data_IF_987406003360
#
_entry.id   IF_987406003360
#
_cell.length_a   1.000
_cell.length_b   1.000
_cell.length_c   1.000
_cell.angle_alpha   90.00
_cell.angle_beta   90.00
_cell.angle_gamma   90.00
#
_symmetry.space_group_name_H-M   'P 1'
#
loop_
_entity.id
_entity.type
_entity.pdbx_description
1 polymer ?
#
# COMPACT_ATOMS: atom_id res chain seq x y z
N UNK A 1 -39.71 -3.01 19.62
CA UNK A 1 -38.45 -2.33 19.28
C UNK A 1 -37.25 -3.14 19.08
N UNK A 2 -36.31 -3.12 18.19
CA UNK A 2 -35.49 -4.32 17.58
C UNK A 2 -34.34 -4.07 18.65
N UNK A 3 -33.81 -5.04 19.74
CA UNK A 3 -32.66 -4.73 20.63
C UNK A 3 -31.71 -5.40 19.91
N UNK A 4 -31.49 -4.79 18.78
CA UNK A 4 -30.38 -4.63 18.36
C UNK A 4 -29.06 -4.06 19.19
N UNK A 5 -27.93 -4.77 19.70
CA UNK A 5 -26.92 -4.86 20.22
C UNK A 5 -26.05 -3.97 19.47
N UNK A 6 -25.18 -2.90 19.62
CA UNK A 6 -23.89 -2.46 18.58
C UNK A 6 -22.77 -2.96 19.36
N UNK A 7 -21.76 -3.91 18.11
CA UNK A 7 -20.82 -4.24 18.32
C UNK A 7 -20.11 -2.99 19.55
N UNK A 8 -20.23 -1.88 19.27
CA UNK A 8 -19.61 -0.81 19.71
C UNK A 8 -20.44 0.24 20.69
N UNK A 9 -20.04 0.84 21.74
CA UNK A 9 -20.93 1.99 22.35
C UNK A 9 -20.63 3.16 21.67
N UNK A 10 -21.76 3.91 21.16
CA UNK A 10 -21.66 5.16 20.58
C UNK A 10 -21.16 5.98 20.95
N UNK A 11 -20.79 7.35 19.59
CA UNK A 11 -20.10 8.40 20.39
C UNK A 11 -20.75 9.22 21.36
N UNK A 12 -20.73 10.09 22.14
CA UNK A 12 -21.30 10.58 22.62
C UNK A 12 -21.94 11.74 22.61
N UNK A 13 -23.27 11.45 21.71
CA UNK A 13 -23.89 12.92 21.11
C UNK A 13 -24.82 11.45 19.56
N UNK A 14 -24.15 10.62 18.92
CA UNK A 14 -25.01 9.63 18.24
C UNK A 14 -26.39 8.86 18.99
N UNK A 15 -27.53 8.83 18.37
CA UNK A 15 -28.32 7.83 18.68
C UNK A 15 -27.88 7.04 17.21
N UNK A 16 -27.86 5.65 17.83
CA UNK A 16 -27.59 4.63 16.64
C UNK A 16 -28.42 4.34 15.79
N UNK A 17 -28.73 4.28 14.47
CA UNK A 17 -29.56 4.06 13.65
C UNK A 17 -29.79 2.85 12.89
N UNK A 18 -30.38 2.11 13.54
CA UNK A 18 -30.19 0.34 12.79
C UNK A 18 -31.14 0.34 11.72
N UNK A 19 -32.08 0.94 11.35
CA UNK A 19 -33.19 0.86 10.28
C UNK A 19 -32.60 1.52 9.30
N UNK A 20 -31.54 2.64 9.21
CA UNK A 20 -30.80 3.16 7.95
C UNK A 20 -29.62 3.62 8.49
N UNK A 21 -28.52 2.69 8.51
CA UNK A 21 -27.03 2.80 8.94
C UNK A 21 -26.57 3.78 8.03
N UNK A 22 -25.52 5.28 8.32
CA UNK A 22 -24.78 5.90 7.33
C UNK A 22 -23.67 5.14 7.91
N UNK A 23 -22.92 4.83 6.98
CA UNK A 23 -21.25 4.12 6.99
C UNK A 23 -20.39 5.12 6.44
N UNK A 24 -19.93 6.19 7.61
CA UNK A 24 -19.39 7.22 6.82
C UNK A 24 -17.74 6.75 6.59
N UNK A 25 -17.28 5.32 6.87
CA UNK A 25 -16.15 4.91 6.52
C UNK A 25 -16.38 4.29 5.25
N UNK A 26 -17.50 3.85 4.91
CA UNK A 26 -17.63 3.14 3.82
C UNK A 26 -17.45 4.06 2.33
N UNK A 27 -18.04 5.28 2.46
CA UNK A 27 -18.04 6.75 1.88
C UNK A 27 -17.01 6.87 1.41
N UNK A 28 -15.95 7.24 3.05
CA UNK A 28 -14.77 7.71 2.82
C UNK A 28 -13.70 6.66 1.88
N UNK A 29 -13.63 5.53 1.83
CA UNK A 29 -12.77 4.50 1.49
C UNK A 29 -13.39 4.83 0.06
N UNK A 30 -14.48 4.69 -0.66
CA UNK A 30 -14.83 5.09 -1.75
C UNK A 30 -14.87 6.22 -2.70
N UNK A 31 -14.43 6.91 -2.16
CA UNK A 31 -14.10 8.26 -2.54
C UNK A 31 -12.54 8.42 -2.66
N UNK A 32 -11.88 7.75 -1.65
CA UNK A 32 -10.44 7.77 -1.75
C UNK A 32 -9.90 6.67 -2.66
N UNK A 33 -10.73 5.42 -3.03
CA UNK A 33 -10.16 4.27 -3.87
C UNK A 33 -10.83 5.35 -5.20
N UNK A 34 -11.28 5.70 -5.68
CA UNK A 34 -11.75 6.50 -6.86
C UNK A 34 -11.31 7.57 -7.35
N UNK A 35 -10.43 8.22 -6.25
CA UNK A 35 -9.27 9.28 -6.87
C UNK A 35 -7.82 8.50 -6.99
N UNK A 36 -7.72 7.53 -5.99
CA UNK A 36 -6.34 6.65 -6.45
C UNK A 36 -6.48 6.08 -7.75
N UNK A 37 -7.49 5.72 -8.13
CA UNK A 37 -7.75 4.87 -9.33
C UNK A 37 -7.50 5.73 -10.62
N UNK A 38 -8.19 6.85 -10.34
CA UNK A 38 -8.19 8.07 -11.56
C UNK A 38 -6.70 8.07 -11.61
N UNK A 39 -5.75 8.65 -10.63
CA UNK A 39 -4.62 9.62 -10.73
C UNK A 39 -3.39 8.07 -11.65
N UNK A 40 -3.88 6.90 -10.85
CA UNK A 40 -2.89 6.10 -10.95
C UNK A 40 -2.98 5.81 -12.35
N UNK A 41 -4.02 5.90 -13.21
CA UNK A 41 -4.36 5.74 -14.34
C UNK A 41 -3.81 6.37 -15.33
N UNK A 42 -4.57 7.58 -14.81
CA UNK A 42 -3.73 8.79 -15.60
C UNK A 42 -2.13 8.64 -15.79
N UNK A 43 -1.66 8.51 -14.81
CA UNK A 43 -0.33 8.65 -14.85
C UNK A 43 0.36 7.36 -15.50
N UNK A 44 -0.35 5.79 -15.11
CA UNK A 44 0.03 4.96 -16.44
C UNK A 44 -0.04 5.10 -17.76
N UNK A 45 -1.03 6.13 -18.62
CA UNK A 45 -1.40 6.10 -19.58
C UNK A 45 -0.62 6.95 -20.28
N UNK A 46 0.04 8.20 -19.34
CA UNK A 46 1.11 8.95 -19.91
C UNK A 46 2.21 8.44 -20.23
N UNK A 47 2.96 6.98 -18.94
CA UNK A 47 3.62 6.06 -19.00
C UNK A 47 3.73 5.86 -20.85
N UNK A 48 2.76 4.99 -21.18
CA UNK A 48 2.50 3.56 -22.08
C UNK A 48 2.77 4.49 -23.49
N UNK A 49 1.77 5.92 -23.54
CA UNK A 49 1.72 6.63 -24.50
C UNK A 49 3.17 7.13 -25.24
N UNK A 50 3.70 7.71 -23.73
CA UNK A 50 5.19 8.37 -23.81
C UNK A 50 6.32 7.29 -24.62
N UNK A 51 6.27 5.94 -23.72
CA UNK A 51 7.37 5.11 -24.53
C UNK A 51 6.73 4.04 -25.96
N UNK A 52 5.58 4.18 -25.86
CA UNK A 52 4.63 4.05 -27.38
C UNK A 52 5.31 4.65 -28.70
N UNK A 53 5.52 6.37 -28.47
CA UNK A 53 5.87 7.34 -29.28
C UNK A 53 7.33 7.52 -29.31
N UNK A 54 7.93 7.56 -27.90
CA UNK A 54 8.97 8.13 -28.00
C UNK A 54 10.59 7.21 -28.54
N UNK A 55 10.20 5.59 -27.61
CA UNK A 55 10.93 4.55 -27.85
C UNK A 55 10.53 2.74 -27.71
N UNK A 56 10.15 2.76 -28.84
CA UNK A 56 9.52 1.16 -29.54
C UNK A 56 10.87 0.51 -29.50
N UNK A 57 11.09 -0.39 -29.03
CA UNK A 57 9.82 -1.75 -28.54
C UNK A 57 9.36 -2.06 -27.34
N UNK A 58 8.26 -2.55 -26.84
CA UNK A 58 8.15 -2.73 -25.45
C UNK A 58 8.75 -3.91 -24.57
N UNK A 59 9.39 -3.75 -23.52
CA UNK A 59 10.49 -4.59 -23.05
C UNK A 59 9.56 -5.30 -22.06
N UNK A 60 9.90 -6.17 -21.66
CA UNK A 60 9.76 -7.08 -20.37
C UNK A 60 9.22 -6.37 -18.91
N UNK A 61 9.43 -5.01 -18.94
CA UNK A 61 9.21 -4.74 -17.73
C UNK A 61 7.63 -3.89 -18.18
N UNK A 62 7.45 -3.66 -18.73
CA UNK A 62 6.42 -2.53 -19.45
C UNK A 62 5.57 -3.78 -19.42
N UNK A 63 5.51 -5.01 -19.71
CA UNK A 63 4.67 -5.79 -19.67
C UNK A 63 4.13 -6.30 -18.19
N UNK A 64 5.13 -5.75 -17.16
CA UNK A 64 5.35 -5.88 -15.59
C UNK A 64 4.29 -4.92 -15.19
N UNK A 65 4.85 -3.88 -15.50
CA UNK A 65 3.89 -2.67 -15.29
C UNK A 65 2.06 -2.32 -15.36
N UNK A 66 2.03 -3.12 -16.77
CA UNK A 66 0.61 -3.43 -17.08
C UNK A 66 0.13 -4.36 -16.22
N UNK A 67 0.41 -5.65 -15.80
CA UNK A 67 0.01 -6.47 -15.28
C UNK A 67 -0.25 -6.00 -13.91
N UNK A 68 0.95 -5.41 -13.07
CA UNK A 68 0.78 -4.43 -12.05
C UNK A 68 -0.72 -3.66 -11.98
N UNK A 69 -0.72 -2.72 -12.71
CA UNK A 69 -1.70 -2.02 -13.24
C UNK A 69 -3.13 -2.20 -13.07
N UNK A 70 -3.40 -4.20 -14.20
CA UNK A 70 -4.80 -4.52 -14.01
C UNK A 70 -4.88 -5.22 -12.63
N UNK A 71 -3.52 -5.65 -11.79
CA UNK A 71 -4.00 -6.06 -10.36
C UNK A 71 -4.53 -4.92 -9.51
N UNK A 72 -3.79 -4.34 -9.35
CA UNK A 72 -4.16 -3.08 -8.89
C UNK A 72 -5.68 -2.27 -8.98
N UNK A 73 -5.95 -2.28 -10.33
CA UNK A 73 -7.49 -2.17 -10.55
C UNK A 73 -8.55 -2.92 -10.12
N UNK A 74 -7.89 -4.49 -10.20
CA UNK A 74 -8.69 -5.33 -9.35
C UNK A 74 -8.63 -5.42 -7.69
N UNK A 75 -7.53 -5.12 -7.25
CA UNK A 75 -7.78 -4.68 -6.00
C UNK A 75 -8.78 -3.86 -5.41
N UNK A 76 -8.36 -2.33 -5.75
CA UNK A 76 -9.80 -1.16 -6.00
C UNK A 76 -10.79 -1.46 -6.02
N UNK A 77 -11.16 -2.63 -7.17
CA UNK A 77 -12.65 -3.22 -7.31
C UNK A 77 -12.96 -4.10 -6.21
N UNK A 78 -12.45 -4.93 -5.52
CA UNK A 78 -12.79 -5.28 -4.30
C UNK A 78 -12.60 -4.65 -3.42
N UNK A 79 -11.57 -3.33 -2.68
CA UNK A 79 -12.71 -2.31 -2.27
C UNK A 79 -14.31 -1.81 -2.00
N UNK A 80 -13.96 -1.85 -3.50
CA UNK A 80 -15.22 -1.12 -3.83
C UNK A 80 -16.78 -2.31 -3.63
N UNK A 81 -16.39 -3.38 -3.94
CA UNK A 81 -17.07 -3.97 -3.57
C UNK A 81 -17.55 -5.13 -2.14
N UNK A 82 -18.56 -4.79 -1.67
CA UNK A 82 -18.56 -5.53 0.25
C UNK A 82 -18.21 -6.81 -0.06
N UNK A 83 -18.60 -7.59 -1.04
CA UNK A 83 -18.62 -8.86 -1.03
C UNK A 83 -17.52 -9.72 -1.33
N UNK A 84 -16.67 -9.32 -1.57
CA UNK A 84 -14.79 -9.96 -1.85
C UNK A 84 -14.43 -9.49 -1.35
N UNK A 85 -14.34 -9.28 0.04
CA UNK A 85 -13.09 -9.03 0.84
C UNK A 85 -12.23 -10.23 1.29
N UNK A 86 -12.38 -11.23 1.40
CA UNK A 86 -11.63 -12.79 0.92
C UNK A 86 -10.75 -12.16 -0.03
N UNK A 87 -11.10 -12.20 -1.57
CA UNK A 87 -10.31 -12.35 -2.73
C UNK A 87 -9.58 -10.96 -2.54
N UNK A 88 -9.45 -9.76 -1.79
CA UNK A 88 -9.76 -8.50 -1.75
C UNK A 88 -7.19 -9.20 -1.24
N UNK A 89 -7.15 -9.43 -0.22
CA UNK A 89 -6.35 -9.86 0.27
C UNK A 89 -5.00 -10.86 -0.16
N UNK A 90 -5.82 -11.62 -1.63
CA UNK A 90 -4.66 -12.20 -2.21
C UNK A 90 -4.39 -11.38 -3.60
N UNK A 91 -5.14 -10.41 -3.93
CA UNK A 91 -5.20 -9.54 -4.88
C UNK A 91 -4.12 -8.65 -4.64
N UNK A 92 -4.56 -8.11 -3.21
CA UNK A 92 -3.32 -7.31 -2.29
C UNK A 92 -1.50 -7.72 -2.87
N UNK A 93 -1.67 -9.15 -2.29
CA UNK A 93 -0.34 -9.65 -2.01
C UNK A 93 0.15 -9.68 -3.64
N UNK A 94 -0.44 -10.34 -4.60
CA UNK A 94 0.05 -10.54 -5.97
C UNK A 94 0.23 -8.93 -6.47
N UNK A 95 -0.39 -7.90 -6.19
CA UNK A 95 -0.38 -6.43 -6.57
C UNK A 95 1.03 -5.89 -6.29
N UNK A 96 1.26 -5.84 -4.73
CA UNK A 96 2.43 -5.50 -4.21
C UNK A 96 3.89 -6.41 -4.57
N UNK A 97 4.07 -7.82 -4.90
CA UNK A 97 5.11 -8.17 -5.36
C UNK A 97 5.18 -7.86 -6.95
N UNK A 98 4.49 -7.73 -7.80
CA UNK A 98 4.32 -7.02 -9.22
C UNK A 98 5.00 -5.58 -8.92
N UNK A 99 4.53 -5.21 -8.48
CA UNK A 99 5.18 -3.50 -7.86
C UNK A 99 6.74 -3.65 -7.92
N UNK A 100 6.45 -4.52 -6.79
CA UNK A 100 8.32 -4.10 -6.35
C UNK A 100 9.28 -5.10 -7.27
N UNK A 101 8.56 -6.24 -7.94
CA UNK A 101 9.25 -6.75 -9.18
C UNK A 101 9.57 -5.64 -10.56
N UNK A 102 9.14 -4.74 -10.97
CA UNK A 102 8.63 -3.74 -11.75
C UNK A 102 10.02 -2.73 -11.12
N UNK A 103 9.51 -2.49 -10.08
CA UNK A 103 10.78 -1.42 -9.42
C UNK A 103 12.25 -1.68 -9.96
N UNK A 104 12.96 -3.22 -9.30
CA UNK A 104 13.64 -4.02 -8.91
C UNK A 104 14.64 -4.10 -10.34
N UNK A 105 13.16 -4.28 -11.66
CA UNK A 105 13.94 -4.38 -13.12
C UNK A 105 13.99 -2.94 -13.56
N UNK A 106 12.90 -1.99 -13.43
CA UNK A 106 13.70 -0.40 -14.16
C UNK A 106 14.95 -0.57 -13.18
N UNK A 107 15.46 -0.44 -11.94
CA UNK A 107 16.52 -0.29 -11.16
C UNK A 107 17.83 -1.12 -12.05
N UNK A 108 17.39 -2.44 -12.48
CA UNK A 108 18.80 -2.97 -12.89
C UNK A 108 18.92 -2.64 -14.59
N UNK A 109 18.02 -2.37 -15.04
CA UNK A 109 18.01 -1.24 -16.33
C UNK A 109 19.09 -0.44 -15.95
N UNK A 110 18.75 0.82 -15.13
CA UNK A 110 19.08 2.01 -15.14
C UNK A 110 20.81 1.64 -14.65
N UNK A 111 21.08 0.80 -13.61
CA UNK A 111 22.08 0.64 -13.19
C UNK A 111 23.17 -0.80 -13.67
N UNK A 112 22.48 -1.02 -15.05
CA UNK A 112 23.39 -2.38 -15.74
C UNK A 112 24.19 -1.97 -15.82
N UNK A 113 25.58 -1.53 -15.88
CA UNK A 113 27.00 -1.12 -15.96
C UNK A 113 27.23 -1.78 -14.53
N UNK A 114 26.52 -1.66 -13.51
CA UNK A 114 27.32 -2.26 -11.93
C UNK A 114 26.90 -3.54 -11.01
N UNK A 115 27.66 -4.40 -11.76
CA UNK A 115 27.15 -5.86 -11.59
C UNK A 115 26.84 -6.45 -10.35
N UNK A 116 27.39 -5.72 -9.50
CA UNK A 116 27.40 -6.47 -7.96
C UNK A 116 25.82 -5.85 -7.56
N UNK A 117 25.69 -4.80 -7.88
CA UNK A 117 23.88 -3.88 -7.74
C UNK A 117 22.94 -4.93 -8.48
N UNK A 118 22.99 -5.18 -9.66
CA UNK A 118 22.22 -5.86 -10.46
C UNK A 118 22.16 -7.23 -9.90
N UNK A 119 23.09 -7.81 -9.50
CA UNK A 119 23.60 -9.51 -9.05
C UNK A 119 22.44 -9.33 -7.40
N UNK A 120 22.68 -8.19 -6.42
CA UNK A 120 21.67 -8.03 -5.15
C UNK A 120 20.14 -7.90 -5.60
N UNK A 121 20.00 -7.13 -6.71
CA UNK A 121 18.80 -6.85 -7.51
C UNK A 121 17.96 -8.44 -7.72
N UNK A 122 18.52 -9.04 -8.63
CA UNK A 122 18.21 -10.44 -8.82
C UNK A 122 18.17 -10.84 -8.07
N UNK A 123 18.80 -11.14 -6.52
CA UNK A 123 18.68 -12.14 -5.74
C UNK A 123 16.89 -11.56 -4.97
N UNK A 124 17.07 -10.43 -5.12
CA UNK A 124 16.07 -9.47 -3.72
C UNK A 124 14.99 -10.22 -4.50
N UNK A 125 14.81 -9.96 -6.04
CA UNK A 125 13.68 -10.77 -6.86
C UNK A 125 12.94 -11.74 -6.51
N UNK A 126 13.93 -13.12 -6.74
CA UNK A 126 14.18 -14.16 -6.18
C UNK A 126 13.49 -14.60 -4.76
N UNK A 127 14.06 -14.03 -3.99
CA UNK A 127 14.15 -13.74 -2.40
C UNK A 127 12.45 -13.44 -1.84
N UNK A 128 11.98 -12.88 -2.79
CA UNK A 128 10.36 -12.02 -2.86
C UNK A 128 9.47 -13.16 -3.36
N UNK A 129 10.16 -13.96 -4.65
CA UNK A 129 9.48 -15.14 -5.14
C UNK A 129 9.16 -16.39 -4.30
N UNK A 130 9.93 -16.32 -4.01
CA UNK A 130 10.71 -17.77 -2.79
C UNK A 130 9.52 -17.84 -1.54
N UNK A 131 9.29 -16.15 -0.66
CA UNK A 131 7.64 -16.20 -0.32
C UNK A 131 6.66 -15.62 -0.41
N UNK A 132 6.43 -14.85 -1.87
CA UNK A 132 4.92 -14.66 -1.85
C UNK A 132 4.42 -15.50 -2.54
N UNK A 133 4.72 -16.66 -3.42
CA UNK A 133 4.54 -17.45 -3.95
C UNK A 133 3.40 -19.04 -3.18
N UNK A 134 4.50 -19.20 -2.34
CA UNK A 134 3.93 -20.25 -1.26
C UNK A 134 2.68 -19.50 -0.41
N UNK A 135 3.24 -18.42 0.45
CA UNK A 135 2.21 -17.55 0.87
C UNK A 135 0.75 -17.06 0.18
N UNK A 136 1.08 -17.21 -1.16
CA UNK A 136 -0.46 -17.24 -1.95
C UNK A 136 -0.98 -18.59 -2.19
N UNK A 137 -0.35 -19.48 -2.12
CA UNK A 137 -1.01 -21.00 -1.85
C UNK A 137 -1.55 -21.36 -0.61
N UNK A 138 -1.27 -20.68 0.44
CA UNK A 138 -1.59 -20.84 1.70
C UNK A 138 -2.79 -19.86 2.27
N UNK A 139 -2.72 -18.58 1.57
CA UNK A 139 -3.81 -17.78 1.27
C UNK A 139 -5.34 -18.26 0.32
N UNK A 140 -5.17 -19.25 -0.73
CA UNK A 140 -5.86 -19.96 -1.55
C UNK A 140 -6.41 -21.02 -0.19
N UNK A 141 -6.02 -21.62 0.81
CA UNK A 141 -6.18 -22.66 1.37
C UNK A 141 -6.89 -22.53 3.02
N UNK A 142 -7.38 -20.57 2.99
CA UNK A 142 -6.91 -20.39 4.45
C UNK A 142 -7.98 -20.99 5.55
N UNK A 143 -9.01 -21.49 4.85
CA UNK A 143 -10.32 -22.52 5.78
C UNK A 143 -10.60 -23.86 5.23
N UNK A 144 -10.43 -24.82 5.97
CA UNK A 144 -10.63 -26.68 5.64
C UNK A 144 -12.32 -26.89 5.91
N UNK A 145 -12.75 -26.43 5.17
CA UNK A 145 -13.48 -26.41 3.82
C UNK A 145 -13.66 -24.76 3.50
N UNK A 146 -13.06 -24.54 2.28
CA UNK A 146 -13.13 -23.19 1.71
C UNK A 146 -14.75 -22.35 1.83
N UNK A 147 -15.67 -22.87 1.78
CA UNK A 147 -17.33 -22.63 1.97
C UNK A 147 -17.29 -22.12 3.08
N UNK A 148 -16.51 -23.03 4.17
CA UNK A 148 -16.73 -22.34 5.62
C UNK A 148 -16.25 -20.66 6.19
N UNK A 149 -15.48 -19.80 4.71
CA UNK A 149 -15.07 -18.95 4.95
C UNK A 149 -16.34 -17.64 4.51
N UNK A 150 -17.34 -18.60 3.98
CA UNK A 150 -18.35 -17.45 3.49
C UNK A 150 -19.62 -17.78 4.14
N UNK A 151 -19.91 -18.92 4.62
CA UNK A 151 -21.22 -19.55 5.08
C UNK A 151 -20.43 -19.86 6.71
N UNK A 152 -20.73 -18.93 7.72
CA UNK A 152 -20.35 -19.17 9.39
C UNK A 152 -21.70 -20.76 9.92
N UNK A 153 -21.89 -21.64 9.47
CA UNK A 153 -22.87 -22.10 9.48
C UNK A 153 -22.23 -24.00 9.72
N UNK A 154 -20.78 -23.85 8.55
CA UNK A 154 -20.35 -24.90 8.09
C UNK A 154 -19.47 -24.82 9.26
N UNK A 155 -18.95 -26.05 10.53
CA UNK A 155 -17.83 -26.19 10.77
C UNK A 155 -17.05 -25.91 10.40
N UNK A 156 -15.63 -25.21 9.94
CA UNK A 156 -13.97 -25.17 9.27
C UNK A 156 -13.46 -24.77 10.27
N UNK A 157 -12.19 -25.23 10.02
CA UNK A 157 -11.07 -24.81 10.21
C UNK A 157 -10.48 -23.78 9.90
N UNK A 158 -10.20 -22.26 10.55
CA UNK A 158 -9.74 -21.41 9.39
C UNK A 158 -7.83 -21.17 10.40
N UNK A 159 -7.64 -20.72 9.77
CA UNK A 159 -6.00 -19.68 9.63
C UNK A 159 -6.66 -18.43 10.57
N UNK A 160 -5.64 -18.40 11.52
CA UNK A 160 -5.95 -16.75 12.14
C UNK A 160 -5.72 -15.69 11.24
N UNK A 161 -6.40 -14.66 10.44
CA UNK A 161 -6.06 -13.64 9.46
C UNK A 161 -5.69 -12.84 10.09
N UNK A 162 -4.98 -12.38 11.16
CA UNK A 162 -4.69 -11.54 11.68
C UNK A 162 -3.20 -11.42 11.74
N UNK A 163 -2.54 -13.10 12.40
CA UNK A 163 -0.98 -13.17 12.07
C UNK A 163 -0.55 -13.26 10.55
N UNK A 164 -1.26 -13.53 9.99
CA UNK A 164 -0.89 -13.63 8.35
C UNK A 164 -1.12 -11.91 7.88
N UNK A 165 -1.51 -11.64 8.03
CA UNK A 165 -1.84 -9.80 7.62
C UNK A 165 -0.32 -9.00 8.75
N UNK A 166 -0.41 -9.43 9.77
CA UNK A 166 0.99 -9.03 10.17
C UNK A 166 2.46 -9.49 9.82
N UNK A 167 2.45 -10.82 9.45
CA UNK A 167 3.79 -10.90 8.76
C UNK A 167 3.70 -10.07 7.05
N UNK A 168 2.78 -10.43 6.17
CA UNK A 168 2.80 -9.76 5.13
C UNK A 168 2.97 -8.15 5.34
N UNK A 169 2.93 -8.12 6.30
CA UNK A 169 3.04 -6.33 6.33
C UNK A 169 4.62 -6.25 7.25
N UNK A 170 4.95 -7.19 7.89
CA UNK A 170 6.54 -6.56 8.09
C UNK A 170 7.51 -7.61 7.14
N UNK A 171 7.08 -8.23 5.75
CA UNK A 171 8.19 -8.54 5.14
C UNK A 171 7.89 -8.01 3.76
N UNK A 172 6.62 -6.76 3.91
CA UNK A 172 6.43 -6.00 2.74
C UNK A 172 7.19 -4.68 3.16
N UNK A 173 7.02 -4.45 4.23
CA UNK A 173 7.94 -3.08 5.04
C UNK A 173 9.87 -3.56 4.90
N UNK A 174 10.21 -4.70 5.33
CA UNK A 174 11.46 -5.32 5.33
C UNK A 174 11.88 -4.80 3.82
N UNK A 175 11.35 -5.59 2.86
CA UNK A 175 11.01 -5.72 1.37
C UNK A 175 11.75 -4.05 0.45
N UNK A 176 11.04 -3.22 1.19
CA UNK A 176 10.56 -1.86 0.82
C UNK A 176 11.97 -1.13 1.03
N UNK A 177 11.91 -1.27 2.18
CA UNK A 177 13.36 -1.36 3.26
C UNK A 177 14.60 -1.26 2.06
N UNK A 178 14.60 -2.88 1.94
CA UNK A 178 15.93 -2.87 0.96
C UNK A 178 16.21 -2.72 -0.40
N UNK A 179 14.49 -2.10 -1.23
CA UNK A 179 14.87 -1.48 -2.13
C UNK A 179 15.37 -0.15 -2.15
N UNK A 180 14.69 0.75 -1.25
CA UNK A 180 15.23 1.80 -0.94
C UNK A 180 16.79 2.14 -0.58
N UNK A 181 17.65 1.18 0.05
CA UNK A 181 18.81 1.30 -0.08
C UNK A 181 19.89 0.85 -0.22
N UNK A 182 19.04 -0.02 -1.52
CA UNK A 182 19.95 -0.66 -2.59
C UNK A 182 20.31 0.60 -3.85
N UNK A 183 19.93 1.71 -3.90
CA UNK A 183 20.48 2.83 -4.88
C UNK A 183 21.23 3.68 -4.39
N UNK A 184 21.34 3.28 -2.75
CA UNK A 184 22.44 4.18 -2.21
C UNK A 184 23.82 3.64 -2.50
N UNK A 185 24.54 2.33 -2.30
CA UNK A 185 25.80 2.34 -2.54
C UNK A 185 26.28 2.55 -3.83
N UNK A 186 25.09 2.63 -5.15
CA UNK A 186 25.07 2.63 -6.42
C UNK A 186 25.35 3.92 -6.86
N UNK A 187 25.04 5.00 -6.05
CA UNK A 187 24.92 6.17 -6.39
C UNK A 187 26.44 6.74 -6.17
N UNK A 188 26.78 6.37 -4.90
CA UNK A 188 28.30 6.34 -4.24
C UNK A 188 29.29 6.32 -5.09
N UNK A 189 29.14 5.02 -5.85
CA UNK A 189 30.33 4.66 -6.91
C UNK A 189 30.51 5.48 -8.00
N UNK A 190 29.40 6.06 -8.52
CA UNK A 190 28.90 7.00 -10.09
C UNK A 190 29.26 8.40 -9.57
N UNK A 191 30.25 9.07 -10.55
CA UNK A 191 31.34 10.35 -10.53
C UNK A 191 30.66 10.87 -11.26
N UNK A 192 29.15 11.76 -10.49
CA UNK A 192 27.97 12.58 -11.23
C UNK A 192 28.22 13.59 -10.82
N UNK A 193 27.42 15.02 -11.37
CA UNK A 193 27.87 15.73 -10.87
C UNK A 193 26.96 16.47 -10.06
N UNK A 194 26.90 17.42 -9.43
CA UNK A 194 25.96 18.04 -7.92
C UNK A 194 24.70 17.79 -8.48
N UNK A 195 24.32 18.19 -9.56
CA UNK A 195 23.08 18.78 -9.89
C UNK A 195 22.61 17.26 -10.32
N UNK A 196 23.21 16.34 -11.08
CA UNK A 196 22.29 15.45 -11.30
C UNK A 196 22.29 14.10 -10.11
N UNK A 197 23.15 14.35 -9.10
CA UNK A 197 23.15 13.79 -7.60
C UNK A 197 21.89 13.84 -7.08
N UNK A 198 21.49 15.59 -7.26
CA UNK A 198 20.92 15.75 -6.23
C UNK A 198 18.99 15.68 -7.02
N UNK A 199 18.98 15.38 -8.22
CA UNK A 199 17.75 14.65 -8.86
C UNK A 199 17.51 13.06 -8.59
N UNK A 200 18.99 12.61 -8.56
CA UNK A 200 18.46 10.87 -8.04
C UNK A 200 17.99 11.09 -6.72
N UNK A 201 18.64 12.07 -5.68
CA UNK A 201 18.48 12.03 -4.16
C UNK A 201 17.05 12.40 -4.68
N UNK A 202 16.11 13.48 -4.97
CA UNK A 202 14.74 14.03 -5.08
C UNK A 202 14.17 12.34 -5.79
N UNK A 203 14.42 12.32 -6.53
CA UNK A 203 13.22 10.72 -7.14
C UNK A 203 13.97 9.75 -5.83
N UNK A 204 14.64 9.31 -5.32
CA UNK A 204 14.78 8.34 -4.26
C UNK A 204 13.99 8.98 -2.83
N UNK A 205 14.15 10.01 -2.67
CA UNK A 205 13.87 10.72 -1.73
C UNK A 205 11.97 10.85 -1.72
N UNK A 206 11.16 10.68 -2.80
CA UNK A 206 9.84 10.41 -3.04
C UNK A 206 9.54 8.81 -2.79
N UNK A 207 10.20 7.95 -2.78
CA UNK A 207 10.34 6.29 -2.33
C UNK A 207 10.37 6.42 -1.50
N UNK A 208 10.87 7.23 -0.25
CA UNK A 208 11.06 7.18 0.65
C UNK A 208 10.16 7.66 2.13
N UNK A 209 9.16 8.38 1.34
CA UNK A 209 7.69 8.95 2.23
C UNK A 209 7.00 8.03 2.18
N UNK A 210 7.02 6.90 0.77
CA UNK A 210 6.03 5.65 0.98
C UNK A 210 6.38 4.54 2.09
N UNK A 211 8.15 4.37 2.06
CA UNK A 211 8.52 3.69 2.98
C UNK A 211 8.02 3.76 4.57
N UNK A 212 8.35 5.15 4.62
CA UNK A 212 8.18 5.60 6.30
C UNK A 212 6.65 5.43 6.47
N UNK A 213 5.35 5.57 5.72
CA UNK A 213 4.05 5.48 5.63
C UNK A 213 3.92 4.09 5.78
N UNK A 214 4.73 3.31 4.58
CA UNK A 214 4.42 1.39 5.39
C UNK A 214 4.92 1.47 6.74
N UNK A 215 6.35 1.88 7.19
CA UNK A 215 6.66 1.56 8.44
C UNK A 215 5.79 2.11 10.13
N UNK A 216 5.06 3.28 9.58
CA UNK A 216 3.90 3.39 10.29
C UNK A 216 2.40 2.92 10.66
N UNK A 217 2.37 2.26 9.28
CA UNK A 217 1.61 1.31 9.08
C UNK A 217 1.65 0.00 9.76
N UNK A 218 2.74 -0.64 9.50
CA UNK A 218 3.60 -1.97 10.38
C UNK A 218 3.29 -1.62 11.85
N UNK A 219 3.45 -0.52 12.26
CA UNK A 219 3.24 -0.30 14.09
C UNK A 219 2.10 -0.56 14.23
N UNK A 220 1.21 0.39 13.42
CA UNK A 220 0.12 0.34 13.77
C UNK A 220 -0.73 -0.92 13.82
N UNK A 221 -0.52 -1.74 13.03
CA UNK A 221 -1.11 -3.36 12.71
C UNK A 221 -0.86 -4.06 13.78
N UNK A 222 0.91 -3.87 14.18
CA UNK A 222 1.55 -4.31 15.47
C UNK A 222 1.20 -4.68 17.18
N UNK A 223 0.47 -3.20 16.67
CA UNK A 223 -0.03 -2.68 18.19
C UNK A 223 -1.68 -3.05 18.61
N UNK A 224 -2.51 -3.13 17.04
CA UNK A 224 -3.69 -3.50 17.02
C UNK A 224 -4.14 -5.28 17.65
N UNK A 225 -2.87 -6.06 17.16
CA UNK A 225 -2.60 -7.72 16.85
C UNK A 225 -2.82 -7.88 18.42
N UNK A 226 -2.36 -6.99 19.69
CA UNK A 226 -2.33 -6.75 21.07
C UNK A 226 -3.41 -6.79 21.70
N UNK A 227 -4.46 -5.88 21.25
CA UNK A 227 -5.74 -5.67 22.01
C UNK A 227 -7.00 -7.07 20.88
N UNK A 228 -7.85 -7.16 22.21
CA UNK A 228 -9.04 -8.47 22.11
C UNK A 228 -9.69 -8.19 20.91
N UNK A 229 -9.89 -7.30 19.84
CA UNK A 229 -10.94 -7.03 19.25
C UNK A 229 -10.78 -6.16 18.01
N UNK A 230 -10.20 -6.57 16.76
CA UNK A 230 -9.80 -6.30 15.92
C UNK A 230 -10.80 -5.09 14.58
N UNK A 231 -11.74 -5.18 14.92
CA UNK A 231 -13.22 -4.67 14.02
C UNK A 231 -13.68 -3.39 14.56
N UNK A 232 -13.44 -3.49 15.89
CA UNK A 232 -13.48 -2.26 16.69
C UNK A 232 -12.26 -1.49 16.61
N UNK A 233 -11.17 -1.68 16.62
CA UNK A 233 -10.02 -0.86 16.72
C UNK A 233 -9.66 -0.04 15.15
N UNK A 234 -9.99 -0.82 14.17
CA UNK A 234 -9.79 -0.73 12.88
C UNK A 234 -10.73 0.38 11.99
N UNK A 235 -11.82 0.84 13.56
CA UNK A 235 -12.82 1.82 12.81
C UNK A 235 -12.23 2.71 13.74
N UNK A 236 -11.89 2.88 15.08
CA UNK A 236 -11.65 3.75 15.74
C UNK A 236 -10.52 4.33 15.20
N UNK A 237 -9.69 4.03 14.44
CA UNK A 237 -8.06 4.16 13.53
C UNK A 237 -8.51 5.41 12.67
N UNK A 238 -9.41 4.35 11.74
CA UNK A 238 -9.88 5.40 10.49
C UNK A 238 -10.65 6.69 11.05
N UNK A 239 -12.00 6.65 12.30
CA UNK A 239 -12.08 7.92 13.13
C UNK A 239 -10.99 8.96 13.22
N UNK A 240 -10.03 8.08 13.46
CA UNK A 240 -8.98 9.38 13.93
C UNK A 240 -7.75 9.87 13.48
N UNK A 241 -7.95 8.82 11.86
CA UNK A 241 -7.46 9.13 11.02
C UNK A 241 -8.27 10.81 10.39
N UNK A 242 -9.41 10.41 10.71
CA UNK A 242 -9.90 10.83 9.82
C UNK A 242 -10.38 12.46 10.46
N UNK A 243 -10.11 12.50 11.90
CA UNK A 243 -9.92 13.49 13.16
C UNK A 243 -8.45 14.00 12.74
N UNK A 244 -7.71 13.42 12.22
CA UNK A 244 -6.39 13.76 12.07
C UNK A 244 -6.20 15.10 10.63
N UNK A 245 -6.89 14.18 9.51
CA UNK A 245 -7.11 14.61 8.49
C UNK A 245 -7.66 16.08 8.01
N UNK A 246 -8.95 16.42 9.45
CA UNK A 246 -9.99 17.08 9.68
C UNK A 246 -9.13 18.26 10.27
N UNK A 247 -8.43 17.91 11.43
CA UNK A 247 -8.01 18.73 11.70
C UNK A 247 -6.96 19.35 11.26
N UNK A 248 -6.01 18.71 10.63
CA UNK A 248 -5.13 19.08 9.24
C UNK A 248 -6.14 20.18 8.50
N UNK A 249 -7.32 20.30 7.62
CA UNK A 249 -7.79 21.29 6.96
C UNK A 249 -8.51 22.30 7.76
N UNK A 250 -8.25 22.22 9.13
CA UNK A 250 -8.77 23.71 9.97
C UNK A 250 -8.05 24.28 10.26
N UNK A 251 -6.70 24.29 10.30
CA UNK A 251 -5.19 25.07 10.36
C UNK A 251 -5.13 25.97 9.15
N UNK A 252 -5.39 27.37 9.65
CA UNK A 252 -5.00 28.29 8.80
C UNK A 252 -3.82 28.14 8.39
N UNK A 253 -3.25 28.23 7.30
CA UNK A 253 -2.15 28.79 6.53
C UNK A 253 -1.43 29.92 6.98
N UNK A 254 -1.14 30.14 7.92
CA UNK A 254 0.03 31.23 8.50
C UNK A 254 1.20 31.13 7.45
N UNK A 255 1.01 32.35 5.92
CA UNK A 255 1.94 32.75 5.60
C UNK A 255 3.09 33.57 6.63
N UNK A 256 4.13 32.97 7.09
CA UNK A 256 5.06 33.69 7.41
C UNK A 256 6.34 33.29 6.38
N UNK A 257 5.92 34.91 5.80
CA UNK A 257 6.74 35.41 5.22
C UNK A 257 8.10 36.56 5.74
N UNK A 258 9.15 36.14 5.30
CA UNK A 258 10.45 36.49 6.01
C UNK A 258 10.40 37.90 6.25
N UNK A 259 10.26 39.05 7.38
CA UNK A 259 11.34 39.96 7.16
C UNK A 259 12.35 39.88 8.28
N UNK A 260 13.50 40.10 7.53
CA UNK A 260 14.65 40.27 8.52
C UNK A 260 15.01 41.77 8.18
N UNK A 261 14.97 42.71 8.83
CA UNK A 261 15.43 44.19 8.54
C UNK A 261 15.35 45.00 9.82
N UNK A 262 16.71 45.56 10.77
CA UNK A 262 17.07 46.45 10.68
C UNK A 262 17.00 46.87 11.83
N UNK A 263 17.71 47.35 13.46
CA UNK A 263 18.10 48.16 13.60
C UNK A 263 17.67 49.58 14.06
N UNK A 264 17.01 49.67 15.38
CA UNK A 264 17.75 50.46 16.18
C UNK A 264 17.25 50.37 17.96
#
# INVERSE_FOLDING_TARGET
>A
MSDAIGAVPPPPSVIPNFRNPKDVCWTINIVSQAIAMSSITFFFLIRITAKAFVAPPFDREDCMCVVAWVFYMAYSATGVLRKIVYGGSMVYGLNAYFVKVTLLLIFIRVFRPFKKSVLIAWGLIGLMGAYYIPMFFFKMQVCRPIRGFWDRNVKADCLHQDSMLAADTVISTLTDTAILVLPIPASMQLQISWRERVKIIAYLGTGGTAALAAAVRMVLILRMQNSTDFTVDNIRILEAESLYNQRTSTLPITHEAGDRSVRK
#
